data_IF_588050006956
#
_entry.id   IF_588050006956
#
_cell.length_a   1.000
_cell.length_b   1.000
_cell.length_c   1.000
_cell.angle_alpha   90.00
_cell.angle_beta   90.00
_cell.angle_gamma   90.00
#
_symmetry.space_group_name_H-M   'P 1'
#
loop_
_entity.id
_entity.type
_entity.pdbx_description
1 polymer ?
#
# COMPACT_ATOMS: atom_id res chain seq x y z
N UNK A 1 29.90 13.44 -14.73
CA UNK A 1 28.64 14.09 -14.87
C UNK A 1 27.48 13.48 -14.85
N UNK A 2 26.75 14.04 -13.76
CA UNK A 2 25.29 13.23 -13.52
C UNK A 2 24.29 13.98 -15.01
N UNK A 3 24.05 12.75 -15.34
CA UNK A 3 22.67 13.14 -16.41
C UNK A 3 21.70 13.18 -15.91
N UNK A 4 20.67 14.51 -16.30
CA UNK A 4 19.13 14.41 -15.23
C UNK A 4 18.22 13.29 -15.89
N UNK A 5 17.87 13.04 -15.12
CA UNK A 5 17.05 11.98 -14.96
C UNK A 5 15.95 11.98 -16.24
N UNK A 6 15.87 11.23 -17.31
CA UNK A 6 15.02 10.90 -18.53
C UNK A 6 14.13 9.84 -18.46
N UNK A 7 12.60 10.17 -18.67
CA UNK A 7 11.35 9.27 -18.89
C UNK A 7 11.72 7.81 -19.53
N UNK A 8 12.93 7.71 -20.58
CA UNK A 8 13.76 6.51 -20.77
C UNK A 8 14.26 6.08 -20.01
N UNK A 9 15.23 6.89 -19.00
CA UNK A 9 15.69 6.10 -17.91
C UNK A 9 15.11 5.22 -16.99
N UNK A 10 13.71 6.47 -16.89
CA UNK A 10 12.86 5.81 -15.68
C UNK A 10 12.47 4.84 -15.73
N UNK A 11 12.00 4.62 -17.29
CA UNK A 11 11.09 3.25 -17.56
C UNK A 11 12.15 2.31 -17.66
N UNK A 12 13.29 2.03 -18.10
CA UNK A 12 14.22 1.90 -18.23
C UNK A 12 14.76 0.94 -16.84
N UNK A 13 14.51 1.96 -15.47
CA UNK A 13 14.71 1.28 -14.26
C UNK A 13 13.33 0.51 -14.06
N UNK A 14 12.66 1.00 -14.45
CA UNK A 14 11.31 0.45 -13.83
C UNK A 14 10.72 -1.02 -14.26
N UNK A 15 11.46 -1.58 -15.63
CA UNK A 15 11.13 -2.77 -16.53
C UNK A 15 12.10 -3.12 -15.62
N UNK A 16 13.16 -2.97 -14.44
CA UNK A 16 13.80 -4.19 -13.58
C UNK A 16 13.08 -4.36 -12.32
N UNK A 17 12.45 -3.14 -12.00
CA UNK A 17 11.72 -3.32 -10.35
C UNK A 17 10.25 -2.88 -10.47
N UNK A 18 9.40 -2.72 -11.58
CA UNK A 18 8.33 -2.14 -11.26
C UNK A 18 7.37 -1.66 -10.29
N UNK A 19 8.74 -1.00 -9.90
CA UNK A 19 7.97 0.38 -8.68
C UNK A 19 7.33 1.04 -9.32
N UNK A 20 7.23 1.88 -10.69
CA UNK A 20 5.93 2.62 -10.88
C UNK A 20 5.15 2.25 -11.89
N UNK A 21 4.14 2.71 -11.93
CA UNK A 21 2.42 2.36 -12.75
C UNK A 21 3.18 2.63 -14.58
N UNK A 22 2.81 2.26 -15.31
CA UNK A 22 2.68 3.29 -16.22
C UNK A 22 2.29 4.53 -16.11
N UNK A 23 1.11 4.55 -15.78
CA UNK A 23 0.39 6.12 -15.65
C UNK A 23 1.74 7.02 -15.22
N UNK A 24 1.88 6.33 -13.96
CA UNK A 24 2.89 7.21 -12.57
C UNK A 24 4.18 7.97 -13.91
N UNK A 25 4.76 6.82 -14.90
CA UNK A 25 5.75 6.89 -15.63
C UNK A 25 5.36 8.49 -16.53
N UNK A 26 3.74 7.88 -17.22
CA UNK A 26 3.51 8.86 -18.15
C UNK A 26 3.19 10.08 -17.91
N UNK A 27 2.64 9.95 -16.74
CA UNK A 27 2.63 11.77 -15.84
C UNK A 27 3.99 12.41 -15.55
N UNK A 28 4.99 11.67 -15.43
CA UNK A 28 6.21 12.24 -15.55
C UNK A 28 6.58 12.96 -16.55
N UNK A 29 6.23 13.92 -17.16
CA UNK A 29 6.74 14.61 -18.51
C UNK A 29 7.75 15.65 -18.51
N UNK A 30 8.39 15.57 -17.32
CA UNK A 30 9.72 16.69 -16.74
C UNK A 30 10.40 16.37 -16.19
N UNK A 31 11.72 17.02 -15.95
CA UNK A 31 12.70 16.51 -14.92
C UNK A 31 12.37 16.72 -13.74
N UNK A 32 11.33 18.34 -13.02
CA UNK A 32 11.04 17.95 -12.23
C UNK A 32 10.23 16.78 -11.50
N UNK A 33 9.01 16.57 -12.74
CA UNK A 33 8.31 15.40 -12.01
C UNK A 33 8.92 13.94 -12.51
N UNK A 34 10.08 13.79 -12.84
CA UNK A 34 10.31 12.78 -12.36
C UNK A 34 11.24 12.71 -10.67
N UNK A 35 11.95 13.97 -10.99
CA UNK A 35 12.84 14.16 -9.27
C UNK A 35 11.61 13.89 -8.54
N UNK A 36 10.30 14.76 -8.46
CA UNK A 36 9.41 14.27 -7.29
C UNK A 36 9.01 12.74 -7.23
N UNK A 37 8.80 11.93 -7.92
CA UNK A 37 8.85 10.47 -8.09
C UNK A 37 10.20 10.13 -7.63
N UNK A 38 10.99 9.67 -7.62
CA UNK A 38 12.39 9.24 -7.27
C UNK A 38 12.67 9.65 -6.30
N UNK A 39 12.20 11.16 -5.49
CA UNK A 39 12.19 11.27 -4.30
C UNK A 39 11.28 10.86 -2.89
N UNK A 40 10.16 10.29 -3.19
CA UNK A 40 9.63 9.79 -2.27
C UNK A 40 9.93 8.90 -1.29
N UNK A 41 9.73 9.07 -0.24
CA UNK A 41 9.93 7.29 0.68
C UNK A 41 9.90 6.26 0.17
N UNK A 42 10.28 5.26 0.53
CA UNK A 42 9.94 3.87 0.20
C UNK A 42 9.55 2.68 0.89
N UNK A 43 8.53 1.69 0.60
CA UNK A 43 8.24 0.62 1.36
C UNK A 43 8.19 -0.35 0.46
N UNK A 44 8.02 -1.53 0.96
CA UNK A 44 8.58 -2.97 0.55
C UNK A 44 7.60 -3.88 1.04
N UNK A 45 6.66 -4.19 0.72
CA UNK A 45 5.25 -4.64 1.21
C UNK A 45 5.33 -5.92 1.12
N UNK A 46 5.22 -6.96 2.49
CA UNK A 46 4.91 -8.56 2.01
C UNK A 46 3.32 -8.27 1.52
N UNK A 47 3.21 -9.12 0.02
CA UNK A 47 1.75 -9.79 0.50
C UNK A 47 1.78 -11.71 0.07
N UNK A 48 0.25 -11.52 1.20
CA UNK A 48 0.42 -13.25 0.72
C UNK A 48 -0.82 -13.36 0.34
N UNK A 49 -1.21 -14.51 -0.74
CA UNK A 49 -2.33 -15.20 -1.02
C UNK A 49 -3.30 -15.17 0.03
N UNK A 50 -5.01 -14.52 -0.80
CA UNK A 50 -5.90 -13.99 -0.11
C UNK A 50 -6.36 -15.51 0.53
N UNK A 51 -6.86 -16.02 1.22
CA UNK A 51 -7.55 -17.19 1.60
C UNK A 51 -8.96 -16.89 2.91
N UNK A 52 -9.15 -16.06 2.35
CA UNK A 52 -10.36 -15.27 3.55
C UNK A 52 -9.92 -14.45 4.38
N UNK A 53 -8.69 -14.25 4.58
CA UNK A 53 -8.51 -13.16 5.60
C UNK A 53 -9.28 -11.77 5.56
N UNK A 54 -9.56 -11.21 6.51
CA UNK A 54 -10.16 -9.43 6.51
C UNK A 54 -8.75 -8.88 6.90
N UNK A 55 -8.67 -7.79 6.33
CA UNK A 55 -7.49 -6.57 6.06
C UNK A 55 -7.56 -6.28 4.64
N UNK A 56 -6.42 -5.23 4.90
CA UNK A 56 -5.87 -4.04 3.52
C UNK A 56 -5.51 -5.41 2.50
N UNK A 57 -5.43 -4.50 1.16
CA UNK A 57 -4.68 -5.64 0.10
C UNK A 57 -4.16 -4.61 -0.89
N UNK A 58 -3.12 -5.10 -1.74
CA UNK A 58 -2.83 -4.28 -2.40
C UNK A 58 -3.87 -3.84 -3.60
N UNK A 59 -3.56 -3.10 -4.20
CA UNK A 59 -4.94 -2.57 -4.70
C UNK A 59 -4.02 -1.29 -6.17
N UNK A 60 -4.68 -1.35 -7.18
CA UNK A 60 -4.23 0.33 -8.27
C UNK A 60 -5.63 1.04 -7.92
N UNK A 61 -5.03 1.94 -7.49
CA UNK A 61 -6.34 3.26 -7.53
C UNK A 61 -5.85 4.93 -7.97
N UNK A 62 -7.02 4.95 -9.08
CA UNK A 62 -7.16 6.30 -9.65
C UNK A 62 -7.30 7.37 -8.37
N UNK A 63 -6.12 8.66 -8.35
CA UNK A 63 -6.39 9.38 -8.04
C UNK A 63 -6.25 10.84 -8.85
N UNK A 64 -6.62 11.82 -9.13
CA UNK A 64 -6.48 12.56 -10.37
C UNK A 64 -6.56 12.50 -11.74
N UNK A 65 -6.73 10.89 -12.29
CA UNK A 65 -6.35 10.49 -13.84
C UNK A 65 -5.48 9.70 -13.54
N UNK A 66 -4.04 9.70 -12.08
CA UNK A 66 -3.18 9.16 -11.99
C UNK A 66 -3.26 7.17 -11.25
N UNK A 67 -2.78 6.22 -11.88
CA UNK A 67 -3.12 5.15 -11.36
C UNK A 67 -1.81 4.97 -10.33
N UNK A 68 -1.47 4.14 -9.05
CA UNK A 68 -1.15 4.00 -8.23
C UNK A 68 -1.33 2.66 -7.43
N UNK A 69 -0.03 2.23 -6.95
CA UNK A 69 -0.02 1.11 -6.48
C UNK A 69 -0.64 1.49 -4.81
N UNK A 70 -1.59 0.74 -4.10
CA UNK A 70 -1.68 1.09 -3.30
C UNK A 70 -2.52 0.42 -2.17
N UNK A 71 -2.34 0.08 -0.66
CA UNK A 71 -2.90 -0.93 0.04
C UNK A 71 -4.33 -0.19 0.90
N UNK A 72 -5.53 -0.99 0.87
CA UNK A 72 -6.85 -0.34 0.73
C UNK A 72 -7.28 -1.36 1.60
N UNK A 73 -7.66 -0.36 2.68
CA UNK A 73 -8.25 -1.29 3.91
C UNK A 73 -9.53 -1.24 3.48
N UNK A 74 -10.83 -2.62 3.76
CA UNK A 74 -12.19 -2.70 3.88
C UNK A 74 -13.03 -1.46 4.25
N UNK A 75 -12.62 -0.69 4.91
CA UNK A 75 -13.37 0.83 5.26
C UNK A 75 -13.45 2.10 4.71
N UNK A 76 -12.17 1.69 3.72
CA UNK A 76 -11.82 2.67 2.40
C UNK A 76 -12.99 2.42 1.29
N UNK A 77 -13.21 1.41 1.13
CA UNK A 77 -14.46 1.11 -0.02
C UNK A 77 -15.96 0.56 -0.03
N UNK A 78 -16.42 1.08 -1.00
CA UNK A 78 -17.75 1.73 -1.02
C UNK A 78 -18.42 0.24 -1.56
N UNK A 79 -18.75 -0.51 -0.46
CA UNK A 79 -19.51 -1.63 -0.63
C UNK A 79 -20.74 -1.76 -1.43
N UNK A 80 -21.27 -0.98 -1.57
CA UNK A 80 -22.67 -0.70 -1.92
C UNK A 80 -23.09 -0.35 -3.93
N UNK A 81 -21.29 -0.31 -3.95
CA UNK A 81 -20.65 0.79 -5.56
C UNK A 81 -19.73 -0.88 -5.87
N UNK A 82 -19.81 -0.13 -7.42
CA UNK A 82 -18.61 -0.82 -8.70
C UNK A 82 -17.36 -1.74 -7.62
N UNK A 83 -16.89 -1.08 -6.37
CA UNK A 83 -15.62 -1.62 -5.96
C UNK A 83 -15.74 -2.22 -5.18
N UNK A 84 -17.01 -2.37 -4.25
CA UNK A 84 -17.30 -4.03 -3.99
C UNK A 84 -16.54 -5.33 -4.73
N UNK A 85 -17.07 -5.62 -5.78
CA UNK A 85 -16.51 -6.65 -6.90
C UNK A 85 -15.31 -6.68 -6.58
N UNK A 86 -14.52 -5.58 -7.11
CA UNK A 86 -12.89 -5.55 -6.89
C UNK A 86 -12.07 -5.86 -5.79
N UNK A 87 -12.75 -5.54 -4.49
CA UNK A 87 -12.54 -5.28 -3.24
C UNK A 87 -12.82 -7.12 -2.78
N UNK A 88 -13.36 -7.70 -3.06
CA UNK A 88 -13.72 -9.12 -2.83
C UNK A 88 -13.22 -10.18 -3.67
N UNK A 89 -12.67 -10.14 -4.66
CA UNK A 89 -12.15 -10.52 -5.54
C UNK A 89 -10.66 -10.36 -5.22
N UNK A 90 -9.76 -9.19 -4.69
CA UNK A 90 -8.80 -9.51 -4.17
C UNK A 90 -8.01 -10.38 -4.11
N UNK A 91 -7.07 -11.20 -4.93
CA UNK A 91 -6.25 -12.33 -4.61
C UNK A 91 -5.11 -12.17 -3.37
N UNK A 92 -4.91 -11.15 -2.98
CA UNK A 92 -4.01 -10.89 -1.95
C UNK A 92 -3.99 -9.84 -0.54
N UNK A 93 -3.61 -10.17 0.53
CA UNK A 93 -3.89 -9.23 1.66
C UNK A 93 -2.29 -8.93 2.07
N UNK A 94 -2.49 -8.10 2.96
CA UNK A 94 -1.29 -7.09 2.87
C UNK A 94 -1.03 -7.09 4.45
N UNK A 95 -0.11 -8.58 5.32
CA UNK A 95 0.03 -9.21 6.35
C UNK A 95 0.53 -7.55 7.46
N UNK A 96 0.77 -6.72 7.88
CA UNK A 96 1.75 -5.55 8.71
C UNK A 96 3.09 -6.41 8.74
N UNK A 97 3.51 -6.60 7.49
CA UNK A 97 5.20 -6.80 6.94
C UNK A 97 5.80 -6.51 6.32
N UNK A 98 6.58 -5.52 6.42
CA UNK A 98 7.14 -4.08 5.57
C UNK A 98 8.55 -3.74 5.87
N UNK A 99 8.91 -3.30 5.02
CA UNK A 99 10.73 -2.56 4.81
C UNK A 99 10.27 -1.34 4.39
N UNK A 100 10.87 -0.36 4.97
CA UNK A 100 10.86 1.23 4.84
C UNK A 100 12.14 1.42 4.78
N UNK A 101 12.53 2.20 3.32
CA UNK A 101 13.39 3.38 3.52
C UNK A 101 12.80 4.70 3.73
N UNK A 102 13.19 5.42 4.62
CA UNK A 102 12.89 6.74 4.71
C UNK A 102 13.86 7.57 5.26
N UNK A 103 15.11 7.47 4.47
CA UNK A 103 16.44 9.03 4.50
C UNK A 103 16.31 9.18 3.34
N UNK A 104 16.52 10.28 2.75
CA UNK A 104 16.81 10.71 1.42
C UNK A 104 18.43 10.80 1.38
N UNK A 105 18.63 11.31 -0.25
CA UNK A 105 20.30 10.65 -0.58
C UNK A 105 21.12 11.36 0.20
N UNK A 106 20.83 12.18 0.94
CA UNK A 106 21.56 12.80 1.96
C UNK A 106 22.01 12.36 3.24
N UNK A 107 21.13 10.93 3.49
CA UNK A 107 20.65 10.25 4.75
C UNK A 107 20.35 11.16 6.01
N UNK A 108 19.22 11.71 5.39
CA UNK A 108 18.75 12.89 6.19
C UNK A 108 17.04 12.31 6.52
N UNK A 109 16.18 12.08 7.53
CA UNK A 109 15.44 11.40 7.44
C UNK A 109 13.67 12.31 7.13
N UNK A 110 13.20 11.74 5.66
CA UNK A 110 12.08 12.86 5.69
C UNK A 110 10.97 13.18 6.51
N UNK A 111 10.66 14.34 5.72
CA UNK A 111 9.17 14.91 6.62
C UNK A 111 8.36 13.67 6.36
N UNK A 112 7.85 13.20 6.81
CA UNK A 112 6.98 11.90 6.67
C UNK A 112 5.76 12.10 6.39
N UNK A 113 5.14 13.51 7.44
CA UNK A 113 4.19 14.00 6.90
C UNK A 113 3.61 14.58 5.58
N UNK A 114 4.69 15.13 5.04
CA UNK A 114 4.86 15.66 3.16
C UNK A 114 4.14 14.64 2.46
N UNK A 115 4.42 13.46 2.75
CA UNK A 115 3.79 12.83 1.92
C UNK A 115 2.33 11.79 2.10
N UNK A 116 1.84 12.31 3.24
CA UNK A 116 0.36 11.87 3.90
C UNK A 116 -0.52 12.54 2.26
N UNK A 117 -2.00 11.81 2.71
CA UNK A 117 -2.90 11.92 1.33
C UNK A 117 -4.12 12.19 2.51
N UNK A 118 -4.03 13.34 3.05
CA UNK A 118 -5.50 13.94 4.08
C UNK A 118 -6.62 13.41 3.94
N UNK A 119 -7.12 13.47 2.11
CA UNK A 119 -8.24 12.84 1.89
C UNK A 119 -8.51 11.51 2.27
N UNK A 120 -7.72 11.08 2.42
CA UNK A 120 -7.49 9.63 2.68
C UNK A 120 -8.28 9.25 4.57
N UNK A 121 -8.67 9.46 5.05
CA UNK A 121 -9.49 9.91 6.96
C UNK A 121 -10.08 8.45 5.60
N UNK A 122 -10.70 8.05 7.59
CA UNK A 122 -11.82 6.88 7.95
C UNK A 122 -12.95 7.38 8.86
N UNK A 123 -13.93 7.03 7.77
CA UNK A 123 -14.96 8.07 9.07
C UNK A 123 -15.83 6.08 9.41
N UNK A 124 -15.58 5.85 10.61
CA UNK A 124 -16.25 4.64 11.26
C UNK A 124 -17.17 5.40 12.41
N UNK A 125 -18.59 4.74 11.93
CA UNK A 125 -20.21 4.72 12.83
C UNK A 125 -19.60 3.43 13.50
N UNK A 126 -19.68 3.84 14.86
CA UNK A 126 -19.37 2.95 16.35
C UNK A 126 -21.23 3.21 17.19
N UNK A 127 -21.93 1.79 17.70
CA UNK A 127 -22.21 2.29 18.89
C UNK A 127 -21.33 2.60 19.90
N UNK A 128 -21.22 3.17 20.74
CA UNK A 128 -20.88 3.52 22.07
C UNK A 128 -21.99 3.69 23.08
N UNK A 129 -21.85 2.91 24.60
CA UNK A 129 -22.80 2.97 25.29
C UNK A 129 -24.41 2.95 24.76
N UNK A 130 -24.27 2.53 23.71
CA UNK A 130 -26.33 3.13 23.14
C UNK A 130 -26.66 4.04 22.40
N UNK A 131 -25.62 4.74 22.35
CA UNK A 131 -25.69 6.07 20.97
C UNK A 131 -25.12 6.09 20.06
N UNK A 132 -25.49 6.16 18.91
CA UNK A 132 -24.47 5.98 17.61
C UNK A 132 -23.38 7.01 17.19
N UNK A 133 -22.02 6.95 17.29
CA UNK A 133 -20.99 7.65 17.36
C UNK A 133 -20.32 7.86 16.11
N UNK A 134 -19.48 9.13 15.39
CA UNK A 134 -19.02 8.64 14.02
C UNK A 134 -17.88 9.50 14.57
N UNK A 135 -16.97 8.29 14.55
CA UNK A 135 -15.36 8.16 14.45
C UNK A 135 -14.71 8.60 13.11
N UNK A 136 -13.84 9.88 13.64
CA UNK A 136 -12.78 10.32 12.14
C UNK A 136 -11.21 9.82 12.64
N UNK A 137 -11.11 8.50 11.74
CA UNK A 137 -9.40 7.99 11.97
C UNK A 137 -8.78 8.84 10.76
N UNK A 138 -7.51 9.44 11.22
CA UNK A 138 -7.06 10.29 10.47
C UNK A 138 -5.93 9.21 9.29
N UNK A 139 -5.29 9.62 8.57
CA UNK A 139 -4.15 8.94 7.64
C UNK A 139 -3.47 8.39 8.54
N UNK A 140 -3.22 6.91 8.14
CA UNK A 140 -2.24 6.30 9.49
C UNK A 140 -1.53 4.75 8.42
N UNK A 141 -1.32 3.95 8.69
CA UNK A 141 -0.64 3.16 8.23
C UNK A 141 -0.51 2.66 6.89
N UNK A 142 -2.24 2.48 7.20
CA UNK A 142 -2.87 1.93 5.62
C UNK A 142 -3.68 2.46 4.73
N UNK A 143 -4.29 3.82 5.34
CA UNK A 143 -5.34 4.67 5.22
C UNK A 143 -4.64 6.23 4.70
N UNK A 144 -3.99 6.27 3.54
CA UNK A 144 -3.30 7.40 3.44
C UNK A 144 -1.96 8.07 4.09
N UNK A 145 -1.45 7.73 5.02
CA UNK A 145 -0.67 8.07 5.77
C UNK A 145 0.92 7.57 4.52
N UNK A 146 0.92 6.90 4.18
CA UNK A 146 2.24 6.70 3.14
C UNK A 146 1.43 6.52 1.37
N UNK A 147 0.62 7.28 1.45
CA UNK A 147 0.00 7.16 -0.31
C UNK A 147 0.79 7.63 -1.49
N UNK A 148 1.86 8.79 -0.91
CA UNK A 148 2.77 9.29 -1.78
C UNK A 148 3.93 8.39 -1.71
N UNK A 149 3.87 7.58 -1.01
CA UNK A 149 5.25 6.82 -1.04
C UNK A 149 5.39 5.79 -2.08
N UNK A 150 7.28 5.59 -2.94
CA UNK A 150 7.29 4.42 -3.53
C UNK A 150 7.40 2.80 -2.97
N UNK A 151 6.20 2.21 -3.87
CA UNK A 151 5.31 1.29 -3.18
C UNK A 151 6.01 0.00 -3.58
N UNK A 152 6.31 -1.36 -3.27
CA UNK A 152 7.18 -2.19 -3.87
C UNK A 152 6.51 -3.26 -3.02
N UNK A 153 5.54 -4.23 -4.24
CA UNK A 153 4.68 -5.49 -3.56
C UNK A 153 5.81 -6.97 -3.82
N UNK A 154 5.51 -7.83 -2.97
CA UNK A 154 6.33 -8.85 -2.74
C UNK A 154 5.50 -9.75 -2.21
N UNK A 155 4.98 -10.90 -2.80
CA UNK A 155 4.50 -12.22 -2.81
C UNK A 155 5.28 -12.91 -2.15
N UNK A 156 4.94 -13.16 -0.26
CA UNK A 156 5.58 -13.88 0.15
C UNK A 156 4.77 -15.07 0.61
N UNK A 157 5.27 -16.01 0.95
CA UNK A 157 4.51 -17.57 0.92
C UNK A 157 3.88 -17.57 2.77
N UNK A 158 2.58 -18.48 2.62
CA UNK A 158 1.79 -18.70 4.06
C UNK A 158 2.95 -19.48 5.13
N UNK A 159 3.67 -20.00 4.70
CA UNK A 159 5.03 -20.19 5.97
C UNK A 159 5.88 -19.49 6.39
N UNK A 160 5.61 -18.19 5.79
CA UNK A 160 6.32 -16.80 6.62
C UNK A 160 5.08 -16.31 7.12
N UNK A 161 4.25 -15.71 6.76
CA UNK A 161 3.09 -15.50 7.14
C UNK A 161 1.99 -16.42 7.18
N UNK A 162 1.38 -16.63 8.25
CA UNK A 162 0.13 -17.24 8.50
C UNK A 162 -0.64 -16.98 9.56
N UNK A 163 -1.75 -16.09 9.68
CA UNK A 163 -2.33 -15.24 10.66
C UNK A 163 -2.83 -16.30 11.30
N UNK A 164 -3.06 -16.16 12.68
CA UNK A 164 -4.02 -16.70 13.60
C UNK A 164 -5.02 -15.75 14.17
N UNK A 165 -6.53 -16.12 14.27
CA UNK A 165 -7.30 -15.60 14.74
C UNK A 165 -8.26 -16.17 15.73
N UNK A 166 -8.30 -17.65 15.32
CA UNK A 166 -9.03 -18.24 15.77
C UNK A 166 -8.17 -19.40 16.39
N UNK A 167 -8.19 -20.22 17.33
CA UNK A 167 -7.69 -21.98 17.98
C UNK A 167 -7.23 -22.62 17.08
N UNK A 168 -8.58 -22.59 16.61
CA UNK A 168 -8.30 -23.44 14.99
C UNK A 168 -7.38 -23.39 13.66
N UNK A 169 -7.04 -21.74 14.19
CA UNK A 169 -5.59 -21.70 13.02
C UNK A 169 -4.59 -22.22 13.32
N UNK A 170 -3.97 -22.64 14.95
CA UNK A 170 -3.10 -23.46 15.47
C UNK A 170 -2.74 -24.63 14.75
N UNK A 171 -3.79 -24.97 13.92
CA UNK A 171 -4.03 -26.99 13.84
C UNK A 171 -3.24 -26.43 11.88
N UNK A 172 -3.42 -25.46 11.63
CA UNK A 172 -2.99 -25.56 10.35
C UNK A 172 -1.36 -25.81 9.83
N UNK A 173 -1.49 -26.89 8.88
CA UNK A 173 -0.25 -26.91 8.42
C UNK A 173 1.14 -26.22 8.79
N UNK A 174 1.36 -24.50 8.45
CA UNK A 174 2.08 -23.64 8.54
C UNK A 174 2.42 -23.04 10.12
N UNK A 175 1.51 -24.11 10.79
CA UNK A 175 2.19 -23.39 12.82
C UNK A 175 2.18 -25.08 13.13
N UNK A 176 2.36 -26.04 12.59
CA UNK A 176 2.97 -27.70 12.80
C UNK A 176 4.46 -27.65 12.48
N UNK A 177 4.94 -27.63 13.49
CA UNK A 177 6.53 -28.40 13.25
C UNK A 177 5.96 -29.69 12.06
N UNK A 178 7.06 -29.45 11.01
CA UNK A 178 7.30 -31.09 10.36
C UNK A 178 8.37 -31.37 10.92
N UNK A 179 8.40 -32.20 11.62
CA UNK A 179 9.38 -33.45 12.29
C UNK A 179 9.71 -34.29 11.29
#
# INVERSE_FOLDING_TARGET
MTSNPSKDALSLFNSRFNLYTESEINASSSVESILLLLKRPLRICGVVRNEGQNGGGPFFVSKNGIIQKQIIEKAQVDLAGDQAAIFFESSHFNPVMMVLDIKNEQGEIYDLFAFNDDEQFLKVEKNHAGKDVVFIELPGLWNGGMANWNTLFVEIGNEVFSPVKTVLDLINPSHLSMD
#
